data_IF_297477448900
#
_entry.id   IF_297477448900
#
_cell.length_a   1.000
_cell.length_b   1.000
_cell.length_c   1.000
_cell.angle_alpha   90.00
_cell.angle_beta   90.00
_cell.angle_gamma   90.00
#
_symmetry.space_group_name_H-M   'P 1'
#
loop_
_entity.id
_entity.type
_entity.pdbx_description
1 polymer ?
#
# COMPACT_ATOMS: atom_id res chain seq x y z
N UNK A 1 -11.63 -17.13 17.27
CA UNK A 1 -11.02 -16.74 15.82
C UNK A 1 -11.24 -15.62 15.27
N UNK A 2 -10.82 -14.43 16.13
CA UNK A 2 -11.25 -12.98 15.65
C UNK A 2 -10.21 -12.58 14.38
N UNK A 3 -10.53 -13.01 13.34
CA UNK A 3 -9.88 -12.50 11.95
C UNK A 3 -10.11 -11.25 11.85
N UNK A 4 -9.00 -10.43 12.13
CA UNK A 4 -9.12 -8.82 11.62
C UNK A 4 -8.52 -9.21 10.37
N UNK A 5 -9.48 -8.90 8.85
CA UNK A 5 -9.33 -9.72 7.55
C UNK A 5 -8.32 -8.55 6.79
N UNK A 6 -7.59 -7.73 7.82
CA UNK A 6 -6.86 -6.97 7.20
C UNK A 6 -5.20 -7.42 8.23
N UNK A 7 -4.74 -8.07 7.39
CA UNK A 7 -2.84 -8.16 7.48
C UNK A 7 -1.98 -7.32 7.49
N UNK A 8 -1.39 -6.81 8.38
CA UNK A 8 -0.15 -5.95 8.46
C UNK A 8 1.08 -6.48 8.29
N UNK A 9 1.00 -5.95 6.91
CA UNK A 9 2.41 -6.14 5.96
C UNK A 9 3.20 -5.29 5.72
N UNK A 10 4.11 -5.08 5.96
CA UNK A 10 5.48 -3.85 6.16
C UNK A 10 6.34 -4.24 5.25
N UNK A 11 7.14 -3.82 4.57
CA UNK A 11 8.42 -3.73 4.39
C UNK A 11 9.18 -4.01 5.45
N UNK A 12 9.93 -4.71 5.67
CA UNK A 12 11.49 -4.83 6.37
C UNK A 12 12.81 -4.82 5.59
N UNK A 13 13.26 -3.51 5.41
CA UNK A 13 14.39 -4.01 4.72
C UNK A 13 15.83 -4.12 5.52
N UNK A 14 15.83 -4.51 6.74
CA UNK A 14 16.49 -5.30 7.41
C UNK A 14 16.15 -6.45 8.76
N UNK A 15 15.22 -7.17 8.05
CA UNK A 15 14.85 -8.06 8.89
C UNK A 15 15.44 -8.80 10.21
N UNK A 16 16.84 -9.04 9.43
CA UNK A 16 17.12 -10.09 9.77
C UNK A 16 18.02 -9.12 10.90
N UNK A 17 17.99 -7.99 11.29
CA UNK A 17 18.69 -7.00 12.54
C UNK A 17 17.52 -7.06 13.79
N UNK A 18 16.37 -7.39 13.24
CA UNK A 18 15.12 -7.83 14.80
C UNK A 18 15.31 -8.60 15.10
N UNK A 19 14.82 -8.22 16.22
CA UNK A 19 14.98 -9.61 18.03
C UNK A 19 13.63 -10.25 17.10
N UNK A 20 13.69 -11.53 17.50
CA UNK A 20 12.12 -12.44 17.86
C UNK A 20 12.09 -12.39 19.20
N UNK A 21 10.72 -13.14 19.52
CA UNK A 21 10.16 -13.15 21.12
C UNK A 21 9.78 -14.61 20.98
N UNK A 22 10.26 -15.33 22.30
CA UNK A 22 9.43 -16.15 22.48
C UNK A 22 8.58 -16.54 23.71
N UNK A 23 7.74 -17.23 23.94
CA UNK A 23 6.77 -17.16 25.54
C UNK A 23 8.18 -18.39 26.13
N UNK A 24 8.41 -17.81 27.81
CA UNK A 24 9.03 -18.68 28.58
C UNK A 24 8.63 -20.51 28.51
N UNK A 25 9.60 -20.85 28.08
CA UNK A 25 9.58 -22.55 28.39
C UNK A 25 9.14 -23.18 26.64
N UNK A 26 9.07 -22.04 25.78
CA UNK A 26 9.10 -22.62 24.38
C UNK A 26 10.74 -23.45 23.95
N UNK A 27 10.77 -24.00 23.42
CA UNK A 27 11.93 -24.78 22.46
C UNK A 27 11.92 -23.88 21.44
N UNK A 28 13.37 -22.90 21.40
CA UNK A 28 13.49 -22.37 20.54
C UNK A 28 15.30 -22.53 19.73
N UNK A 29 15.14 -22.77 18.50
CA UNK A 29 16.30 -23.48 18.55
C UNK A 29 17.39 -22.40 18.00
N UNK A 30 18.56 -23.15 17.82
CA UNK A 30 19.98 -22.10 17.89
C UNK A 30 20.09 -20.97 17.22
N UNK A 31 19.47 -19.70 17.56
CA UNK A 31 19.22 -18.68 16.57
C UNK A 31 20.32 -18.22 15.96
N UNK A 32 22.01 -18.22 16.81
CA UNK A 32 22.74 -17.60 16.36
C UNK A 32 23.18 -18.49 14.82
N UNK A 33 23.07 -19.70 14.64
CA UNK A 33 23.26 -19.98 13.47
C UNK A 33 22.58 -19.12 12.12
N UNK A 34 21.54 -18.58 12.26
CA UNK A 34 20.86 -17.72 11.27
C UNK A 34 20.92 -16.54 11.68
N UNK A 35 21.74 -15.66 12.36
CA UNK A 35 22.38 -14.25 12.78
C UNK A 35 20.85 -13.83 13.24
N UNK A 36 20.02 -14.53 13.91
CA UNK A 36 18.71 -13.97 14.37
C UNK A 36 19.04 -13.68 16.01
N UNK A 37 18.30 -12.62 16.59
CA UNK A 37 18.78 -12.20 18.12
C UNK A 37 17.16 -12.62 18.72
N UNK A 38 17.22 -13.48 19.72
CA UNK A 38 16.09 -13.83 20.82
C UNK A 38 16.01 -12.31 21.59
N UNK A 39 14.94 -11.72 21.66
CA UNK A 39 14.74 -10.77 22.98
C UNK A 39 14.44 -11.38 24.10
N UNK A 40 14.10 -10.81 24.85
CA UNK A 40 13.19 -10.92 26.54
C UNK A 40 12.10 -12.21 26.24
N UNK A 41 12.16 -13.01 26.97
CA UNK A 41 10.45 -13.93 27.19
C UNK A 41 9.55 -12.69 27.19
N UNK A 42 8.06 -13.38 26.56
CA UNK A 42 6.94 -12.67 26.40
C UNK A 42 6.44 -12.47 27.78
N UNK A 43 5.89 -11.43 28.22
CA UNK A 43 4.87 -11.74 29.54
C UNK A 43 3.81 -12.23 28.98
N UNK A 44 3.32 -13.42 29.31
CA UNK A 44 2.40 -14.31 29.22
C UNK A 44 1.22 -13.28 30.37
N UNK A 45 1.54 -13.48 31.09
CA UNK A 45 0.48 -13.36 32.45
C UNK A 45 0.01 -11.96 32.32
N UNK A 46 1.11 -10.72 32.01
CA UNK A 46 0.24 -9.66 31.73
C UNK A 46 -0.32 -9.17 30.20
N UNK A 47 -0.79 -10.27 29.27
CA UNK A 47 -1.35 -10.45 28.35
C UNK A 47 -2.50 -10.91 28.36
N UNK A 48 -2.67 -11.53 29.75
CA UNK A 48 -3.73 -12.30 29.84
C UNK A 48 -4.37 -11.70 31.05
N UNK A 49 -3.76 -10.81 31.96
CA UNK A 49 -4.72 -10.34 32.59
C UNK A 49 -4.85 -8.85 32.42
N UNK A 50 -5.63 -8.39 30.72
CA UNK A 50 -5.01 -7.22 30.43
C UNK A 50 -6.24 -7.89 29.11
N UNK A 51 -6.46 -9.00 28.87
CA UNK A 51 -7.06 -9.36 27.77
C UNK A 51 -8.25 -8.96 26.86
N UNK A 52 -9.37 -9.05 28.55
CA UNK A 52 -10.67 -8.35 28.22
C UNK A 52 -10.42 -7.08 27.64
N UNK A 53 -9.59 -5.97 28.32
CA UNK A 53 -9.53 -4.59 28.11
C UNK A 53 -9.00 -4.80 26.73
N UNK A 54 -7.87 -5.57 26.07
CA UNK A 54 -7.42 -5.65 24.77
C UNK A 54 -8.34 -5.44 24.22
N UNK A 55 -9.70 -6.42 23.87
CA UNK A 55 -10.55 -7.10 23.11
C UNK A 55 -11.78 -5.97 23.27
N UNK A 56 -11.95 -5.02 23.92
CA UNK A 56 -12.87 -4.29 24.07
C UNK A 56 -12.44 -3.03 23.01
N UNK A 57 -11.05 -2.97 23.61
CA UNK A 57 -10.04 -1.61 22.45
C UNK A 57 -10.54 -1.91 20.90
N UNK A 58 -10.27 -3.51 20.63
CA UNK A 58 -10.44 -3.97 19.53
C UNK A 58 -11.88 -3.80 19.00
N UNK A 59 -13.23 -4.46 19.81
CA UNK A 59 -14.19 -4.26 19.31
C UNK A 59 -14.39 -2.60 18.70
N UNK A 60 -13.98 -1.57 19.87
CA UNK A 60 -14.33 -0.37 19.85
C UNK A 60 -13.94 0.47 18.70
N UNK A 61 -12.77 -0.49 18.18
CA UNK A 61 -12.10 0.28 17.00
C UNK A 61 -12.94 -0.38 15.58
N UNK A 62 -13.12 -1.93 15.93
CA UNK A 62 -14.06 -2.19 14.50
C UNK A 62 -15.33 -1.41 14.60
N UNK A 63 -15.87 -1.40 15.56
CA UNK A 63 -17.16 -1.06 15.50
C UNK A 63 -17.41 0.53 15.55
N UNK A 64 -15.91 1.57 15.20
CA UNK A 64 -15.84 2.55 14.95
C UNK A 64 -16.33 3.59 15.42
N UNK A 65 -16.21 3.01 17.20
CA UNK A 65 -16.82 4.22 17.81
C UNK A 65 -15.63 5.21 18.59
N UNK A 66 -14.36 4.63 18.45
CA UNK A 66 -13.11 5.49 18.53
C UNK A 66 -12.10 5.06 17.38
N UNK A 67 -11.40 6.06 16.69
CA UNK A 67 -10.62 5.95 15.55
C UNK A 67 -9.42 5.34 16.18
N UNK A 68 -8.54 5.61 15.34
CA UNK A 68 -7.08 4.52 15.76
C UNK A 68 -5.95 5.79 16.17
N UNK A 69 -6.52 6.68 15.30
CA UNK A 69 -5.51 7.92 15.50
C UNK A 69 -6.20 8.44 17.49
N UNK A 70 -7.39 8.48 18.00
CA UNK A 70 -7.27 8.54 19.38
C UNK A 70 -6.89 7.64 19.97
N UNK A 71 -7.22 6.68 20.17
CA UNK A 71 -6.64 5.83 20.87
C UNK A 71 -4.96 5.58 20.62
N UNK A 72 -4.58 5.89 19.68
CA UNK A 72 -2.86 5.81 20.23
C UNK A 72 -2.52 6.92 20.87
N UNK A 73 -3.01 8.50 20.48
CA UNK A 73 -2.89 9.81 21.09
C UNK A 73 -3.14 9.35 22.72
N UNK A 74 -4.35 8.55 23.34
CA UNK A 74 -4.25 7.96 24.42
C UNK A 74 -3.57 7.26 25.09
N UNK A 75 -3.24 6.07 23.89
CA UNK A 75 -1.76 5.28 24.58
C UNK A 75 -0.42 6.23 24.64
N UNK A 76 -0.21 7.29 24.03
CA UNK A 76 1.35 7.98 24.50
C UNK A 76 0.75 8.91 25.31
N UNK A 77 0.04 9.41 25.75
CA UNK A 77 -0.42 10.28 26.68
C UNK A 77 -0.38 9.42 27.79
N UNK A 78 -0.80 8.11 28.09
CA UNK A 78 0.02 7.78 29.31
C UNK A 78 1.48 7.09 29.76
N UNK A 79 1.10 7.31 31.29
CA UNK A 79 2.71 6.52 31.38
C UNK A 79 3.13 5.40 30.74
N UNK A 80 4.31 5.22 30.32
CA UNK A 80 5.09 4.09 30.03
C UNK A 80 4.67 2.85 30.90
N UNK A 81 4.24 2.87 31.96
CA UNK A 81 4.01 2.01 32.97
C UNK A 81 2.44 1.52 33.07
N UNK A 82 1.54 2.26 31.93
CA UNK A 82 0.34 2.28 32.06
C UNK A 82 0.22 -0.06 31.29
N UNK A 83 -0.84 -0.39 32.42
CA UNK A 83 -1.13 -1.92 31.95
C UNK A 83 -1.54 -2.25 30.94
N UNK A 84 -2.94 -1.72 30.21
CA UNK A 84 -2.64 -1.44 28.94
C UNK A 84 -1.81 -1.45 27.87
N UNK A 85 -1.08 -0.65 28.22
CA UNK A 85 -0.19 -0.20 27.32
C UNK A 85 1.29 -1.54 27.04
N UNK A 86 1.50 -1.99 28.35
CA UNK A 86 2.44 -2.81 28.37
C UNK A 86 1.76 -4.24 27.79
N UNK A 87 0.65 -4.66 28.08
CA UNK A 87 -0.02 -5.55 27.26
C UNK A 87 -0.12 -5.36 26.10
N UNK A 88 -0.36 -4.33 25.48
CA UNK A 88 -0.80 -4.38 24.24
C UNK A 88 0.98 -4.55 23.09
N UNK A 89 1.96 -3.71 24.46
CA UNK A 89 3.35 -3.55 23.70
C UNK A 89 4.16 -5.73 23.85
N UNK A 90 3.83 -6.48 24.61
CA UNK A 90 3.72 -7.56 24.91
C UNK A 90 3.76 -8.54 23.88
N UNK A 91 2.38 -7.93 23.41
CA UNK A 91 1.43 -9.08 22.63
C UNK A 91 1.32 -8.01 21.13
N UNK A 92 2.33 -6.88 20.71
CA UNK A 92 2.89 -6.66 19.40
C UNK A 92 3.92 -7.24 19.22
N UNK A 93 4.91 -7.75 19.96
CA UNK A 93 6.00 -8.41 20.07
C UNK A 93 5.94 -9.59 19.59
N UNK A 94 4.93 -10.32 19.97
CA UNK A 94 4.60 -11.84 19.60
C UNK A 94 3.79 -11.91 17.69
N UNK A 95 3.12 -10.56 18.22
CA UNK A 95 2.47 -10.76 16.55
C UNK A 95 3.76 -10.21 15.31
N UNK A 96 4.31 -9.55 16.20
CA UNK A 96 5.70 -9.41 15.07
C UNK A 96 6.63 -10.35 14.83
N UNK A 97 6.73 -11.19 15.89
CA UNK A 97 7.49 -12.09 15.80
C UNK A 97 6.95 -12.87 14.96
N UNK A 98 5.81 -13.10 14.77
CA UNK A 98 5.40 -14.67 13.89
C UNK A 98 5.09 -13.99 12.51
N UNK A 99 4.63 -12.42 12.30
CA UNK A 99 4.99 -12.10 11.09
C UNK A 99 6.46 -12.18 10.76
N UNK A 100 7.41 -11.48 11.12
CA UNK A 100 9.07 -12.02 11.09
C UNK A 100 9.34 -13.09 10.43
N UNK A 101 8.49 -14.31 11.08
CA UNK A 101 9.37 -15.94 11.22
C UNK A 101 8.16 -15.65 9.43
N UNK A 102 7.30 -15.47 9.38
CA UNK A 102 6.16 -15.67 8.07
C UNK A 102 7.10 -15.09 6.82
N UNK A 103 7.12 -13.56 7.52
CA UNK A 103 8.30 -13.16 6.29
C UNK A 103 9.77 -13.55 5.62
N UNK A 104 10.01 -14.42 6.81
CA UNK A 104 11.31 -14.99 6.41
C UNK A 104 11.14 -16.32 5.31
N UNK A 105 10.39 -17.30 5.39
CA UNK A 105 9.86 -18.06 5.15
C UNK A 105 9.19 -18.23 3.94
N UNK A 106 7.97 -17.24 3.65
CA UNK A 106 7.01 -17.01 2.37
C UNK A 106 7.74 -16.02 1.32
N UNK A 107 8.08 -16.76 0.63
CA UNK A 107 8.58 -15.64 -0.79
C UNK A 107 7.50 -15.24 -1.44
N UNK A 108 6.52 -15.71 -1.40
CA UNK A 108 5.12 -15.73 -2.47
C UNK A 108 4.41 -13.93 -1.30
N UNK A 109 4.85 -13.95 -0.01
CA UNK A 109 4.15 -12.99 1.12
C UNK A 109 5.56 -11.43 0.45
N UNK A 110 6.60 -11.99 0.66
CA UNK A 110 7.50 -10.97 0.24
C UNK A 110 7.58 -10.57 -1.04
N UNK A 111 7.05 -11.30 -1.82
CA UNK A 111 7.19 -10.44 -3.40
C UNK A 111 5.36 -10.07 -3.42
N UNK A 112 4.74 -10.06 -2.72
CA UNK A 112 3.56 -9.42 -3.15
C UNK A 112 3.53 -8.00 -2.16
N UNK A 113 4.64 -8.31 -0.73
CA UNK A 113 4.84 -6.81 -0.19
C UNK A 113 5.50 -5.86 -0.75
N UNK A 114 6.50 -6.46 -1.54
CA UNK A 114 7.70 -5.49 -2.87
C UNK A 114 6.48 -5.02 -3.56
N UNK A 115 5.99 -5.88 -4.60
CA UNK A 115 5.26 -5.63 -5.48
C UNK A 115 3.95 -4.11 -4.77
N UNK A 116 3.68 -4.66 -3.96
CA UNK A 116 2.83 -2.89 -3.45
C UNK A 116 3.56 -1.45 -2.86
N UNK A 117 5.03 -2.23 -2.83
CA UNK A 117 5.49 -0.93 -2.16
C UNK A 117 6.05 -0.62 -3.59
N UNK A 118 6.78 -0.89 -4.66
CA UNK A 118 7.18 -0.41 -5.68
C UNK A 118 5.54 0.62 -6.42
N UNK A 119 4.48 -0.17 -6.61
CA UNK A 119 2.83 0.38 -6.84
C UNK A 119 2.92 1.67 -6.30
N UNK A 120 3.34 2.02 -4.59
CA UNK A 120 3.39 2.84 -3.89
C UNK A 120 3.94 4.25 -3.97
N UNK A 121 5.59 3.79 -4.23
CA UNK A 121 6.90 4.41 -4.91
C UNK A 121 6.66 5.11 -6.44
N UNK A 122 6.22 4.12 -7.30
CA UNK A 122 5.76 4.63 -8.52
C UNK A 122 4.68 5.92 -7.90
N UNK A 123 3.52 5.32 -7.65
CA UNK A 123 2.78 6.78 -7.69
C UNK A 123 3.04 7.60 -7.22
N UNK A 124 4.15 7.78 -5.66
CA UNK A 124 4.99 9.05 -5.06
C UNK A 124 5.63 9.85 -5.94
N UNK A 125 6.58 8.83 -6.72
CA UNK A 125 7.36 9.39 -8.08
C UNK A 125 6.48 9.65 -9.20
N UNK A 126 5.35 9.59 -9.26
CA UNK A 126 4.25 10.03 -10.32
C UNK A 126 3.92 11.30 -9.41
N UNK A 127 3.68 11.42 -8.35
CA UNK A 127 3.16 12.61 -7.73
C UNK A 127 4.24 13.96 -7.56
N UNK A 128 5.39 13.41 -7.84
CA UNK A 128 6.24 14.49 -7.56
C UNK A 128 6.50 14.81 -9.36
N UNK A 129 6.21 14.23 -10.54
CA UNK A 129 6.90 14.42 -11.84
C UNK A 129 5.54 15.82 -11.73
N UNK A 130 4.60 15.24 -11.67
CA UNK A 130 3.56 16.45 -11.86
C UNK A 130 3.82 17.58 -11.14
N UNK A 131 3.89 17.77 -10.05
CA UNK A 131 4.09 18.82 -9.50
C UNK A 131 5.48 19.24 -9.70
N UNK A 132 6.58 19.52 -10.63
CA UNK A 132 7.31 19.99 -10.83
C UNK A 132 7.52 21.51 -10.72
N UNK A 133 7.88 22.12 -9.73
CA UNK A 133 8.34 23.51 -9.73
C UNK A 133 8.68 23.58 -8.13
N UNK A 134 9.85 24.61 -7.72
CA UNK A 134 10.78 24.33 -6.63
C UNK A 134 10.81 23.53 -5.65
N UNK A 135 11.58 22.59 -5.97
CA UNK A 135 12.35 21.52 -4.86
C UNK A 135 11.53 20.99 -3.89
N UNK A 136 9.94 20.86 -4.58
CA UNK A 136 8.73 20.15 -3.57
C UNK A 136 8.67 21.14 -2.52
N UNK A 137 9.04 22.39 -2.07
CA UNK A 137 8.70 23.39 -1.19
C UNK A 137 7.34 24.13 -1.26
N UNK A 138 5.94 23.65 -0.65
CA UNK A 138 5.12 24.59 -0.53
C UNK A 138 5.17 25.79 -0.18
N UNK A 139 5.31 27.29 -1.09
CA UNK A 139 5.16 28.09 -0.35
C UNK A 139 3.68 28.92 -0.50
N UNK A 140 2.73 28.10 0.04
CA UNK A 140 1.41 28.24 0.10
C UNK A 140 1.23 28.60 1.76
N UNK A 141 0.50 30.31 2.10
CA UNK A 141 0.42 30.60 3.24
C UNK A 141 -0.39 29.92 4.25
N UNK A 142 -1.08 29.42 3.88
CA UNK A 142 -2.37 28.61 4.60
C UNK A 142 -3.05 26.96 3.80
N UNK A 143 -3.28 26.63 5.03
CA UNK A 143 -4.30 25.11 4.72
C UNK A 143 -4.96 24.58 3.35
N UNK A 144 -5.79 26.04 3.37
CA UNK A 144 -6.78 25.46 2.25
C UNK A 144 -5.99 25.93 1.04
N UNK A 145 -4.76 27.09 0.50
CA UNK A 145 -4.21 26.58 -0.74
C UNK A 145 -3.44 25.40 -0.94
N UNK A 146 -2.89 24.56 0.45
CA UNK A 146 -2.12 23.27 0.57
C UNK A 146 -3.68 22.25 -0.39
N UNK A 147 -4.72 22.50 0.73
CA UNK A 147 -5.62 21.31 0.16
C UNK A 147 -6.24 21.54 -1.39
N UNK A 148 -6.31 22.88 -2.10
CA UNK A 148 -6.68 23.02 -3.15
C UNK A 148 -5.05 22.11 -4.22
N UNK A 149 -3.79 22.99 -3.78
CA UNK A 149 -3.07 22.27 -4.76
C UNK A 149 -3.05 20.39 -5.00
N UNK A 150 -3.06 19.73 -3.73
CA UNK A 150 -3.24 18.60 -3.53
C UNK A 150 -4.34 18.06 -4.50
N UNK A 151 -5.28 18.53 -4.34
CA UNK A 151 -6.94 18.56 -5.36
C UNK A 151 -6.68 18.57 -6.67
N UNK A 152 -5.62 19.28 -6.96
CA UNK A 152 -5.34 19.94 -8.44
C UNK A 152 -4.11 18.28 -9.10
N UNK A 153 -3.24 18.60 -8.32
CA UNK A 153 -2.31 17.20 -8.34
C UNK A 153 -2.75 16.45 -8.44
N UNK A 154 -4.21 15.66 -7.83
CA UNK A 154 -5.03 14.39 -7.68
C UNK A 154 -5.63 14.38 -8.82
N UNK A 155 -6.22 15.24 -9.49
CA UNK A 155 -6.86 15.54 -10.54
C UNK A 155 -6.32 15.48 -11.66
N UNK A 156 -5.06 16.06 -11.84
CA UNK A 156 -3.76 15.66 -12.98
C UNK A 156 -3.48 14.34 -13.16
N UNK A 157 -3.16 13.23 -11.43
CA UNK A 157 -2.66 12.07 -11.78
C UNK A 157 -3.92 11.00 -12.41
N UNK A 158 -5.37 11.75 -11.86
CA UNK A 158 -6.17 10.60 -12.56
C UNK A 158 -6.86 11.20 -14.35
N UNK A 159 -6.19 12.27 -14.73
CA UNK A 159 -6.62 11.81 -15.55
C UNK A 159 -5.33 11.19 -17.22
N UNK A 160 -4.20 12.06 -16.50
CA UNK A 160 -3.11 10.71 -17.06
C UNK A 160 -3.51 8.96 -16.60
N UNK A 161 -3.59 8.87 -15.98
CA UNK A 161 -4.24 6.88 -15.70
C UNK A 161 -5.38 6.76 -16.38
N UNK A 162 -6.42 7.73 -16.56
CA UNK A 162 -7.58 7.30 -17.26
C UNK A 162 -7.29 7.22 -19.04
N UNK A 163 -6.34 8.23 -19.32
CA UNK A 163 -5.89 8.42 -20.44
C UNK A 163 -5.07 6.97 -20.88
N UNK A 164 -4.18 6.33 -19.77
CA UNK A 164 -3.21 5.13 -20.36
C UNK A 164 -4.71 4.02 -19.94
N UNK A 165 -5.55 4.00 -19.59
CA UNK A 165 -6.58 3.24 -19.41
C UNK A 165 -6.80 2.71 -21.12
N UNK A 166 -7.56 4.12 -21.07
CA UNK A 166 -7.92 4.59 -22.75
C UNK A 166 -7.22 4.07 -23.82
N UNK A 167 -5.95 4.36 -23.79
CA UNK A 167 -4.83 3.98 -24.76
C UNK A 167 -4.68 2.38 -24.97
N UNK A 168 -4.27 1.86 -23.25
CA UNK A 168 -4.17 0.56 -23.58
C UNK A 168 -5.49 -0.18 -23.68
N UNK A 169 -6.84 0.46 -23.40
CA UNK A 169 -7.55 -0.54 -24.13
C UNK A 169 -8.09 -0.26 -25.37
N UNK A 170 -7.92 0.59 -25.78
CA UNK A 170 -7.75 0.84 -27.35
C UNK A 170 -6.98 0.18 -28.23
N UNK A 171 -6.16 -0.41 -27.55
CA UNK A 171 -4.61 -1.29 -28.46
C UNK A 171 -5.13 -2.63 -28.28
N UNK A 172 -5.81 -3.17 -26.79
CA UNK A 172 -6.54 -4.59 -26.90
C UNK A 172 -7.47 -4.49 -27.88
N UNK A 173 -8.31 -3.96 -27.90
CA UNK A 173 -9.55 -3.69 -28.64
C UNK A 173 -8.83 -4.19 -30.39
N UNK A 174 -7.96 -3.33 -31.06
CA UNK A 174 -7.25 -3.22 -32.05
C UNK A 174 -6.71 -4.13 -32.31
N UNK A 175 -6.25 -5.44 -31.13
CA UNK A 175 -5.19 -6.40 -31.04
C UNK A 175 -6.36 -7.34 -31.98
N UNK A 176 -5.08 -8.10 -33.18
CA UNK A 176 -6.32 -9.63 -33.47
C UNK A 176 -6.60 -10.57 -32.17
N UNK A 177 -7.66 -10.89 -32.47
CA UNK A 177 -8.36 -12.06 -31.58
C UNK A 177 -7.01 -13.61 -31.34
N UNK A 178 -6.30 -13.62 -31.76
CA UNK A 178 -5.14 -14.60 -31.33
C UNK A 178 -4.24 -14.45 -30.10
N UNK A 179 -4.01 -12.75 -30.48
CA UNK A 179 -3.52 -11.42 -29.59
C UNK A 179 -3.81 -11.19 -28.20
N UNK A 180 -5.16 -10.84 -28.29
CA UNK A 180 -5.43 -10.10 -26.97
C UNK A 180 -5.60 -11.05 -26.11
N UNK A 181 -5.78 -11.95 -25.45
CA UNK A 181 -5.71 -12.89 -24.32
C UNK A 181 -4.40 -12.66 -23.79
N UNK A 182 -2.71 -12.50 -24.63
CA UNK A 182 -1.66 -12.25 -23.93
C UNK A 182 -1.32 -10.63 -23.76
N UNK A 183 -2.30 -10.08 -24.41
CA UNK A 183 -2.03 -8.40 -24.11
C UNK A 183 -2.58 -8.13 -22.45
N UNK A 184 -3.86 -8.61 -22.90
CA UNK A 184 -5.14 -8.53 -21.31
C UNK A 184 -3.73 -8.87 -20.14
N UNK A 185 -3.59 -10.35 -20.77
CA UNK A 185 -2.57 -10.85 -19.40
C UNK A 185 -1.36 -10.01 -19.15
N UNK A 186 -0.67 -9.25 -19.94
CA UNK A 186 0.48 -7.92 -20.17
C UNK A 186 -0.11 -6.95 -18.82
N UNK A 187 -1.16 -6.19 -19.89
CA UNK A 187 -2.17 -5.25 -19.15
C UNK A 187 -2.11 -5.38 -17.93
N UNK A 188 -2.55 -6.37 -17.29
CA UNK A 188 -2.99 -7.32 -15.98
C UNK A 188 -2.04 -7.40 -14.68
N UNK A 189 -0.51 -7.33 -15.47
CA UNK A 189 0.81 -7.18 -14.54
C UNK A 189 1.09 -5.69 -14.75
N UNK A 190 1.13 -5.06 -15.19
CA UNK A 190 1.20 -3.73 -15.56
C UNK A 190 0.54 -2.50 -14.46
N UNK A 191 1.04 -1.98 -14.13
CA UNK A 191 0.96 -0.48 -13.37
C UNK A 191 0.28 0.58 -14.27
N UNK A 192 -1.16 0.32 -14.10
CA UNK A 192 -1.37 1.90 -15.05
C UNK A 192 -1.07 2.95 -14.64
N UNK A 193 -0.19 3.32 -13.77
CA UNK A 193 0.80 4.58 -13.38
C UNK A 193 1.78 4.81 -13.97
N UNK A 194 1.91 4.61 -15.00
CA UNK A 194 2.92 4.79 -16.17
C UNK A 194 2.77 6.23 -16.35
N UNK A 195 3.99 7.06 -16.61
CA UNK A 195 3.82 8.53 -16.23
C UNK A 195 5.15 8.93 -17.40
N UNK A 196 6.69 8.03 -17.73
CA UNK A 196 7.68 8.76 -18.27
C UNK A 196 7.25 9.07 -19.37
N UNK A 197 6.37 8.08 -20.58
CA UNK A 197 5.69 8.57 -21.73
C UNK A 197 4.96 9.91 -21.92
N UNK A 198 5.07 10.54 -20.73
CA UNK A 198 4.09 11.95 -20.67
C UNK A 198 4.70 12.60 -20.53
N UNK A 199 4.90 13.94 -21.63
CA UNK A 199 5.86 15.08 -21.42
C UNK A 199 4.95 16.09 -20.41
N UNK A 200 5.27 16.16 -19.37
CA UNK A 200 5.22 17.17 -18.33
C UNK A 200 5.58 18.46 -17.44
N UNK A 201 6.69 18.82 -18.93
CA UNK A 201 7.91 19.68 -18.56
C UNK A 201 8.15 20.64 -19.94
N UNK A 202 8.36 21.55 -19.94
CA UNK A 202 8.79 22.57 -20.78
C UNK A 202 7.48 23.44 -21.71
N UNK A 203 7.89 23.43 -22.99
CA UNK A 203 6.63 24.14 -24.15
C UNK A 203 5.70 22.95 -24.45
N UNK A 204 4.48 23.58 -24.47
CA UNK A 204 3.23 22.85 -24.49
C UNK A 204 2.73 23.43 -25.66
N UNK A 205 2.76 23.18 -27.18
CA UNK A 205 2.14 23.78 -28.53
C UNK A 205 0.67 22.59 -28.54
N UNK A 206 0.00 24.13 -28.26
CA UNK A 206 -1.77 23.66 -28.75
C UNK A 206 -2.07 23.85 -30.08
N UNK A 207 -1.54 24.33 -30.89
CA UNK A 207 -1.49 24.62 -32.68
C UNK A 207 -2.66 23.80 -32.77
N UNK A 208 -3.25 23.96 -34.16
CA UNK A 208 -4.25 22.96 -34.43
C UNK A 208 -3.55 22.01 -35.41
N UNK A 209 -2.39 22.37 -35.93
CA UNK A 209 -1.03 21.92 -36.90
C UNK A 209 -0.73 20.41 -35.71
N UNK A 210 -0.13 20.78 -34.59
CA UNK A 210 0.27 20.04 -33.55
C UNK A 210 -0.38 18.92 -32.56
N UNK A 211 -2.18 19.31 -32.90
CA UNK A 211 -2.63 18.02 -32.82
C UNK A 211 -3.70 17.03 -33.76
N UNK A 212 -2.74 17.28 -35.02
CA UNK A 212 -3.47 16.85 -36.24
C UNK A 212 -3.22 15.01 -36.13
N UNK A 213 -2.57 14.52 -35.00
CA UNK A 213 -2.19 12.97 -34.80
C UNK A 213 -2.22 12.79 -33.44
N UNK A 214 -3.20 13.73 -32.78
CA UNK A 214 -3.78 13.37 -31.36
C UNK A 214 -4.76 12.49 -31.25
N UNK A 215 -4.00 11.66 -30.25
CA UNK A 215 -5.17 10.08 -30.27
C UNK A 215 -6.44 10.59 -29.70
N UNK A 216 -7.43 10.17 -30.86
CA UNK A 216 -8.89 9.82 -30.16
C UNK A 216 -9.35 8.95 -30.28
N UNK A 217 -9.93 8.67 -28.98
CA UNK A 217 -10.78 7.87 -28.28
C UNK A 217 -12.12 7.51 -28.59
N UNK A 218 -12.72 6.42 -29.39
CA UNK A 218 -13.87 6.11 -29.57
C UNK A 218 -14.64 5.67 -28.24
N UNK A 219 -14.53 6.38 -27.34
CA UNK A 219 -15.66 6.36 -26.19
C UNK A 219 -17.08 5.43 -26.23
N UNK A 220 -17.64 5.48 -27.51
CA UNK A 220 -19.02 5.08 -28.19
C UNK A 220 -18.51 3.29 -27.99
N UNK A 221 -17.72 3.19 -28.55
CA UNK A 221 -17.25 1.79 -28.54
C UNK A 221 -16.46 1.31 -27.05
N UNK A 222 -15.42 1.94 -26.68
CA UNK A 222 -14.75 1.84 -25.38
C UNK A 222 -15.73 1.38 -24.32
N UNK A 223 -17.00 2.09 -24.11
CA UNK A 223 -17.58 1.89 -23.01
C UNK A 223 -18.50 0.55 -23.78
N UNK A 224 -19.04 0.29 -24.58
CA UNK A 224 -19.80 -0.66 -24.48
C UNK A 224 -20.09 -2.01 -24.71
N UNK A 225 -18.30 -2.36 -24.21
CA UNK A 225 -18.05 -3.78 -24.60
C UNK A 225 -18.64 -5.01 -23.62
N UNK A 226 -19.66 -5.99 -23.58
CA UNK A 226 -19.62 -6.75 -23.40
C UNK A 226 -19.19 -7.76 -22.85
N UNK A 227 -18.02 -8.45 -21.77
CA UNK A 227 -16.99 -9.04 -21.77
C UNK A 227 -17.70 -10.25 -21.72
N UNK A 228 -17.55 -11.31 -22.83
CA UNK A 228 -17.84 -12.74 -22.84
C UNK A 228 -17.46 -13.33 -21.60
N UNK A 229 -17.99 -13.45 -20.34
CA UNK A 229 -17.27 -14.08 -19.18
C UNK A 229 -17.13 -15.43 -20.17
N UNK A 230 -15.90 -15.82 -20.06
CA UNK A 230 -15.48 -16.88 -20.14
C UNK A 230 -15.48 -18.06 -19.19
N UNK A 231 -16.76 -18.50 -18.94
CA UNK A 231 -17.42 -19.87 -18.01
C UNK A 231 -16.32 -20.80 -18.18
N UNK A 232 -15.55 -21.12 -16.97
CA UNK A 232 -14.18 -21.84 -17.24
C UNK A 232 -14.97 -23.19 -16.30
N UNK A 233 -15.03 -23.96 -17.36
CA UNK A 233 -15.74 -25.87 -17.19
C UNK A 233 -14.14 -26.36 -16.52
#
# INVERSE_FOLDING_TARGET
MLSIRVAFAPRIQSFQDQQLYAFAGMDVPDLAAYALRLGKPLDRELIEAQWETILRLIVSLKQKHVTASTVLKRLNSYSQHHPLYLALRELGRAVRTEFLLRYMDDQDLRKRIDDQLDKLESTHQFARAVFYGQNGQFRYAGKEEQQVADACKRLVQNVIVCWNCLYLNQQLFQAPPAERQTLADAIARMSPVSWQHINLQGEFDFSDEALTDALRFDLSALLTVEWEATESQ
#
